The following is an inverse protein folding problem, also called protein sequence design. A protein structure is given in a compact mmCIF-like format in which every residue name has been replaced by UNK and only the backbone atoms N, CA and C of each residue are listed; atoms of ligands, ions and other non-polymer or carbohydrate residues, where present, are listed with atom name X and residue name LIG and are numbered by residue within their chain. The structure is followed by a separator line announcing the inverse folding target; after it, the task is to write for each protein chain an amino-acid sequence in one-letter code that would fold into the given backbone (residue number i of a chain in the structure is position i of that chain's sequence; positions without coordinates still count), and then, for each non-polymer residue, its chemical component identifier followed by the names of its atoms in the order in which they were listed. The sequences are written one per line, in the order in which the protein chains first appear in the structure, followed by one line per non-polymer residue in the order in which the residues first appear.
data_IF_141265437367
#
_entry.id   IF_141265437367
#
_cell.length_a   1.000
_cell.length_b   1.000
_cell.length_c   1.000
_cell.angle_alpha   90.00
_cell.angle_beta   90.00
_cell.angle_gamma   90.00
#
_symmetry.space_group_name_H-M   'P 1'
#
loop_
_entity.id
_entity.type
_entity.pdbx_description
1 polymer ?
#
# COMPACT_ATOMS: atom_id res chain seq x y z
N UNK A 1 18.57 14.54 -15.67
CA UNK A 1 18.14 14.06 -14.40
C UNK A 1 19.34 13.12 -14.07
N UNK A 2 19.82 13.28 -12.85
CA UNK A 2 21.12 12.53 -12.79
C UNK A 2 20.62 10.80 -12.01
N UNK A 3 21.42 9.76 -11.58
CA UNK A 3 20.41 8.41 -11.05
C UNK A 3 20.13 8.94 -9.79
N UNK A 4 21.41 9.83 -8.53
CA UNK A 4 21.01 10.28 -7.71
C UNK A 4 19.74 11.06 -7.51
N UNK A 5 19.24 12.17 -8.40
CA UNK A 5 18.20 12.76 -8.78
C UNK A 5 17.35 11.69 -8.66
N UNK A 6 17.35 10.81 -9.88
CA UNK A 6 15.77 9.74 -9.62
C UNK A 6 15.70 8.97 -7.95
N UNK A 7 16.69 8.63 -8.04
CA UNK A 7 17.21 7.81 -5.93
C UNK A 7 16.29 8.81 -5.12
N UNK A 8 16.28 9.83 -4.65
CA UNK A 8 15.63 11.36 -4.04
C UNK A 8 14.45 10.55 -4.30
N UNK A 9 13.79 10.94 -5.43
CA UNK A 9 12.80 11.17 -5.37
C UNK A 9 12.05 9.55 -5.52
N UNK A 10 13.01 8.91 -5.54
CA UNK A 10 11.87 6.96 -5.06
C UNK A 10 12.22 7.03 -3.30
N UNK A 11 13.17 7.70 -2.99
CA UNK A 11 13.17 7.97 -1.49
C UNK A 11 12.08 8.76 -0.39
N UNK A 12 11.53 9.80 -1.59
CA UNK A 12 10.59 11.11 -0.93
C UNK A 12 9.32 10.20 -1.06
N UNK A 13 9.14 9.12 -2.39
CA UNK A 13 7.51 8.72 -2.47
C UNK A 13 7.63 7.40 -1.08
N UNK A 14 8.57 6.61 -1.18
CA UNK A 14 8.66 5.50 -0.22
C UNK A 14 8.48 6.18 1.29
N UNK A 15 9.10 7.29 1.44
CA UNK A 15 9.03 8.14 2.69
C UNK A 15 7.47 8.46 3.11
N UNK A 16 6.57 9.25 1.72
CA UNK A 16 5.51 9.37 1.99
C UNK A 16 4.52 7.84 2.04
N UNK A 17 4.74 7.08 1.51
CA UNK A 17 4.37 5.23 1.64
C UNK A 17 4.39 4.98 2.99
N UNK A 18 5.48 5.08 4.12
CA UNK A 18 5.67 4.52 5.46
C UNK A 18 4.66 5.32 5.67
N UNK A 19 4.82 7.18 5.74
CA UNK A 19 4.01 7.68 6.64
C UNK A 19 2.46 7.56 7.01
N UNK A 20 1.98 7.09 5.45
CA UNK A 20 0.47 6.59 5.10
C UNK A 20 0.05 5.37 5.99
N UNK A 21 1.27 4.51 6.06
CA UNK A 21 0.74 3.10 6.60
C UNK A 21 1.06 3.37 7.92
N UNK A 22 1.87 4.24 8.41
CA UNK A 22 2.03 4.54 10.11
C UNK A 22 0.53 4.76 10.60
N UNK A 23 -0.32 5.65 9.90
CA UNK A 23 -2.02 5.95 10.36
C UNK A 23 -3.44 4.69 9.66
N UNK A 24 -2.70 3.85 8.67
CA UNK A 24 -3.23 2.71 8.05
C UNK A 24 -3.23 1.58 8.81
N UNK A 25 -1.97 0.83 9.27
CA UNK A 25 -1.67 -0.17 10.11
C UNK A 25 -3.02 0.14 11.26
N UNK A 26 -2.67 0.88 12.17
CA UNK A 26 -3.96 0.75 13.38
C UNK A 26 -5.13 0.80 13.51
N UNK A 27 -5.78 1.07 11.74
CA UNK A 27 -7.04 0.60 11.42
C UNK A 27 -7.46 -0.79 10.92
N UNK A 28 -6.72 -1.46 10.01
CA UNK A 28 -6.33 -2.73 9.91
C UNK A 28 -6.09 -3.86 10.98
N UNK A 29 -5.25 -3.22 11.82
CA UNK A 29 -5.15 -4.11 13.89
C UNK A 29 -7.02 -3.99 14.20
N UNK A 30 -7.00 -2.85 14.30
CA UNK A 30 -8.58 -2.76 14.88
C UNK A 30 -9.58 -3.68 14.12
N UNK A 31 -9.91 -3.61 12.95
CA UNK A 31 -11.00 -4.10 12.05
C UNK A 31 -10.58 -5.75 11.91
N UNK A 32 -9.14 -6.16 11.70
CA UNK A 32 -8.89 -7.86 11.69
C UNK A 32 -9.62 -8.36 12.63
N UNK A 33 -10.15 -9.70 12.32
CA UNK A 33 -10.90 -10.26 13.35
C UNK A 33 -10.08 -11.37 14.26
N UNK A 34 -9.26 -11.69 13.70
CA UNK A 34 -7.85 -12.67 13.66
C UNK A 34 -6.59 -12.49 14.52
N UNK A 35 -6.98 -13.21 16.29
CA UNK A 35 -6.06 -12.32 16.67
C UNK A 35 -4.54 -12.78 16.07
N UNK A 36 -4.04 -13.60 15.42
CA UNK A 36 -3.11 -13.58 14.85
C UNK A 36 -2.50 -12.58 13.78
N UNK A 37 -3.62 -11.62 12.88
CA UNK A 37 -3.09 -10.57 12.30
C UNK A 37 -3.11 -9.66 12.56
N UNK A 38 -4.08 -9.45 14.01
CA UNK A 38 -4.13 -7.76 14.89
C UNK A 38 -2.55 -7.87 15.27
N UNK A 39 -2.19 -8.84 15.88
CA UNK A 39 -0.64 -9.22 16.53
C UNK A 39 0.38 -8.57 15.39
N UNK A 40 0.16 -9.26 14.43
CA UNK A 40 1.08 -9.23 13.14
C UNK A 40 0.79 -7.33 12.64
N UNK A 41 -0.20 -6.67 12.08
CA UNK A 41 -0.47 -5.51 12.08
C UNK A 41 0.29 -4.78 13.21
N UNK A 42 0.14 -4.94 14.51
CA UNK A 42 0.57 -3.78 15.71
C UNK A 42 2.33 -3.89 15.69
N UNK A 43 2.60 -5.44 15.35
CA UNK A 43 3.95 -5.97 15.02
C UNK A 43 4.70 -4.73 14.02
N UNK A 44 3.99 -4.80 12.69
CA UNK A 44 4.23 -4.14 11.70
C UNK A 44 4.17 -2.69 11.89
N UNK A 45 3.44 -2.16 12.21
CA UNK A 45 3.27 -0.49 13.05
C UNK A 45 4.13 0.08 13.11
N UNK A 46 5.39 -1.10 14.51
CA UNK A 46 6.56 -0.92 15.28
C UNK A 46 7.69 -0.74 14.31
N UNK A 47 7.53 -1.66 13.26
CA UNK A 47 8.52 -1.72 12.24
C UNK A 47 8.64 -0.72 11.61
N UNK A 48 7.26 -0.45 10.94
CA UNK A 48 7.08 0.88 9.97
C UNK A 48 7.72 1.98 10.67
N UNK A 49 7.22 2.23 11.56
CA UNK A 49 7.87 3.45 12.62
C UNK A 49 9.04 3.62 12.66
N UNK A 50 10.00 2.76 12.56
CA UNK A 50 11.50 2.31 12.18
C UNK A 50 11.89 2.47 11.22
N UNK A 51 11.09 1.79 10.19
CA UNK A 51 11.49 2.19 8.71
C UNK A 51 11.65 4.23 8.35
N UNK A 52 10.60 4.77 9.08
CA UNK A 52 10.70 5.76 8.50
C UNK A 52 11.54 7.18 9.52
N UNK A 53 12.12 6.12 10.89
CA UNK A 53 13.16 6.46 11.08
C UNK A 53 14.53 6.77 10.86
N UNK A 54 14.66 5.42 9.50
CA UNK A 54 16.06 4.45 9.00
C UNK A 54 15.73 5.92 7.58
N UNK A 55 14.67 6.17 7.33
CA UNK A 55 14.33 7.28 5.89
C UNK A 55 14.80 8.36 6.28
N UNK A 56 15.05 8.60 7.58
CA UNK A 56 15.41 10.11 7.76
C UNK A 56 16.73 9.96 7.66
N UNK A 57 17.31 8.95 8.06
CA UNK A 57 19.30 9.23 8.46
C UNK A 57 19.53 8.79 7.07
N UNK A 58 18.69 8.30 6.40
CA UNK A 58 18.86 8.22 4.70
C UNK A 58 19.19 9.31 3.85
N UNK A 59 17.71 10.55 3.88
CA UNK A 59 17.78 12.01 4.07
C UNK A 59 18.93 12.60 4.62
N UNK A 60 19.92 12.46 5.62
CA UNK A 60 20.65 13.22 6.03
C UNK A 60 22.30 12.88 5.53
N UNK A 61 22.45 11.43 5.26
CA UNK A 61 23.56 11.03 4.35
C UNK A 61 23.56 11.45 3.00
N UNK A 62 22.44 11.98 2.64
CA UNK A 62 22.03 12.38 1.41
C UNK A 62 22.26 13.97 1.24
N UNK A 63 22.48 14.73 2.34
CA UNK A 63 22.39 16.22 2.41
C UNK A 63 20.57 17.00 2.48
N UNK A 64 20.02 15.70 2.54
CA UNK A 64 18.78 16.31 1.56
C UNK A 64 17.60 16.43 3.28
N UNK A 65 16.51 17.07 2.63
CA UNK A 65 15.29 16.90 3.78
C UNK A 65 14.49 15.85 3.67
N UNK A 66 13.80 15.44 4.98
CA UNK A 66 13.30 14.15 4.88
C UNK A 66 11.76 14.94 4.73
N UNK A 67 11.18 15.10 3.23
CA UNK A 67 10.10 15.76 2.73
C UNK A 67 9.55 14.60 1.64
N UNK A 68 8.28 13.79 2.09
CA UNK A 68 7.40 13.01 0.96
C UNK A 68 7.03 14.08 -0.35
N UNK A 69 7.29 13.27 -0.97
CA UNK A 69 6.43 13.58 -1.99
C UNK A 69 4.98 12.99 -1.97
N UNK A 70 3.68 13.14 -2.26
CA UNK A 70 2.60 12.51 -2.28
C UNK A 70 2.46 10.99 -2.74
N UNK A 71 2.69 10.18 -2.07
CA UNK A 71 2.56 8.56 -2.93
C UNK A 71 1.41 8.01 -3.01
N UNK A 72 1.08 8.12 -4.39
CA UNK A 72 -0.71 8.09 -4.93
C UNK A 72 -0.88 6.43 -4.96
N UNK A 73 0.50 5.67 -5.09
CA UNK A 73 0.27 4.38 -5.29
C UNK A 73 -0.21 3.81 -3.90
N UNK A 74 0.58 4.27 -3.02
CA UNK A 74 0.20 3.11 -1.78
C UNK A 74 -1.24 3.88 -1.42
N UNK A 75 -1.65 5.36 -1.48
CA UNK A 75 -2.89 5.89 -1.14
C UNK A 75 -3.86 4.89 -1.64
N UNK A 76 -4.02 4.61 -3.15
CA UNK A 76 -4.72 3.44 -3.92
C UNK A 76 -4.66 2.28 -3.01
N UNK A 77 -3.63 1.98 -3.08
CA UNK A 77 -3.44 0.17 -1.80
C UNK A 77 -4.11 0.62 -0.64
N UNK A 78 -3.92 1.37 -0.14
CA UNK A 78 -4.49 1.54 1.52
C UNK A 78 -6.21 1.86 1.33
N UNK A 79 -6.55 2.66 0.47
CA UNK A 79 -8.04 2.36 0.29
C UNK A 79 -8.69 1.38 -0.54
N UNK A 80 -8.17 0.28 -1.37
CA UNK A 80 -8.50 -1.08 -1.61
C UNK A 80 -8.39 -1.82 0.37
N UNK A 81 -8.05 -1.65 0.98
CA UNK A 81 -8.01 -1.89 2.30
C UNK A 81 -8.82 -1.40 3.24
N UNK A 82 -9.28 -0.24 3.27
CA UNK A 82 -10.18 0.78 4.09
C UNK A 82 -11.32 0.07 3.00
N UNK A 83 -11.24 -0.01 1.55
CA UNK A 83 -12.89 -1.26 1.23
C UNK A 83 -12.71 -2.38 1.59
N UNK A 84 -11.95 -3.09 2.08
CA UNK A 84 -12.38 -4.39 2.39
C UNK A 84 -12.69 -4.23 4.11
N UNK A 85 -11.98 -3.51 4.70
CA UNK A 85 -12.88 -3.04 6.19
C UNK A 85 -14.34 -2.47 6.45
N UNK A 86 -14.68 -2.12 5.44
CA UNK A 86 -15.96 -1.15 5.19
C UNK A 86 -17.38 -2.25 4.89
N UNK A 87 -16.66 -3.33 4.44
CA UNK A 87 -17.90 -5.03 4.19
C UNK A 87 -17.92 -5.27 5.74
N UNK A 88 -17.73 -5.09 6.34
CA UNK A 88 -17.94 -4.86 7.87
C UNK A 88 -18.56 -6.85 8.53
N UNK A 89 -18.39 -7.62 7.32
CA UNK A 89 -18.90 -8.90 7.49
C UNK A 89 -17.54 -9.30 8.31
N UNK A 90 -18.16 -10.70 9.60
CA UNK A 90 -17.82 -11.41 10.44
C UNK A 90 -17.70 -12.87 9.48
N UNK A 91 -15.95 -13.14 10.51
CA UNK A 91 -16.23 -14.27 10.14
C UNK A 91 -14.19 -14.53 8.76
N UNK A 92 -13.52 -15.30 8.90
CA UNK A 92 -12.58 -15.59 8.05
C UNK A 92 -12.63 -15.22 6.74
N UNK A 93 -13.53 -15.30 6.12
CA UNK A 93 -13.72 -14.54 4.83
C UNK A 93 -13.50 -13.47 4.74
N UNK A 94 -13.69 -12.47 5.83
CA UNK A 94 -13.60 -11.32 6.30
C UNK A 94 -11.95 -10.70 6.11
N UNK A 95 -11.67 -11.45 7.07
CA UNK A 95 -9.90 -11.42 7.09
C UNK A 95 -9.12 -11.73 5.79
N UNK A 96 -9.80 -12.75 5.43
CA UNK A 96 -8.91 -13.07 3.82
C UNK A 96 -8.82 -11.79 2.90
N UNK A 97 -10.11 -10.67 2.94
CA UNK A 97 -9.96 -9.57 2.05
C UNK A 97 -9.16 -8.98 2.84
N UNK A 98 -8.90 -8.79 3.84
CA UNK A 98 -7.50 -7.86 4.80
C UNK A 98 -5.92 -8.35 3.94
N UNK A 99 -5.95 -9.53 4.14
CA UNK A 99 -4.71 -10.30 4.08
C UNK A 99 -4.35 -9.64 3.04
N UNK A 100 -5.09 -9.76 1.65
CA UNK A 100 -5.19 -9.39 -0.09
C UNK A 100 -4.16 -8.33 -0.17
N UNK A 101 -5.09 -7.20 0.97
CA UNK A 101 -4.47 -5.87 0.83
C UNK A 101 -3.37 -5.71 1.73
N UNK A 102 -2.87 -6.09 2.64
CA UNK A 102 -2.03 -6.25 3.34
C UNK A 102 -0.81 -6.69 2.37
N UNK A 103 -1.07 -8.04 1.73
CA UNK A 103 0.04 -8.55 1.02
C UNK A 103 0.44 -7.87 -0.23
N UNK A 104 -0.49 -7.09 -0.75
CA UNK A 104 -0.31 -5.82 -1.92
C UNK A 104 0.45 -5.00 -1.27
N UNK A 105 0.31 -4.50 -0.36
CA UNK A 105 1.32 -3.08 0.66
C UNK A 105 2.93 -3.92 0.88
N UNK A 106 2.80 -4.89 1.46
CA UNK A 106 3.89 -5.26 1.95
C UNK A 106 5.13 -5.46 0.03
N UNK A 107 4.31 -6.15 -0.90
CA UNK A 107 4.84 -5.75 -2.23
C UNK A 107 4.64 -4.87 -3.13
N UNK A 108 4.40 -3.48 -2.63
CA UNK A 108 4.60 -2.17 -2.98
C UNK A 108 6.26 -1.82 -2.34
N UNK A 109 6.33 -1.82 -0.70
CA UNK A 109 7.41 -1.41 -0.49
C UNK A 109 8.20 -2.20 -0.79
N UNK A 110 8.66 -3.40 -0.63
CA UNK A 110 10.09 -4.81 -1.39
C UNK A 110 9.95 -4.10 -2.82
N UNK A 111 9.24 -3.92 -3.68
CA UNK A 111 9.52 -3.31 -5.00
C UNK A 111 10.15 -1.82 -4.89
N UNK A 112 9.35 -0.93 -3.83
CA UNK A 112 10.07 0.41 -4.01
C UNK A 112 12.04 0.38 -3.49
N UNK A 113 11.97 -0.47 -2.25
CA UNK A 113 12.88 -0.77 -1.46
C UNK A 113 14.28 -0.89 -2.34
N UNK A 114 14.01 -2.44 -3.00
CA UNK A 114 14.70 -2.84 -4.00
C UNK A 114 15.66 -2.13 -5.17
N UNK A 115 14.38 -1.20 -5.95
CA UNK A 115 14.96 -0.43 -7.01
C UNK A 115 15.65 0.95 -6.10
N UNK A 116 15.57 1.22 -5.04
CA UNK A 116 16.42 2.45 -4.07
C UNK A 116 18.04 1.85 -3.72
N UNK A 117 17.52 0.30 -3.41
CA UNK A 117 19.16 -0.27 -3.12
C UNK A 117 19.50 -0.52 -4.14
N UNK A 118 19.27 -1.02 -5.42
CA UNK A 118 20.05 -1.11 -6.28
C UNK A 118 20.41 0.87 -7.49
N UNK A 119 19.77 1.37 -6.97
CA UNK A 119 20.46 2.72 -7.23
C UNK A 119 21.03 3.17 -6.41
N UNK A 120 21.31 2.74 -4.84
CA UNK A 120 22.20 2.64 -4.00
C UNK A 120 23.63 2.40 -4.08
N UNK A 121 23.32 1.18 -4.71
CA UNK A 121 24.79 0.13 -4.74
C UNK A 121 25.23 0.83 -6.13
N UNK A 122 24.68 0.87 -7.39
CA UNK A 122 25.25 1.39 -8.28
C UNK A 122 26.01 3.07 -8.48
N UNK A 123 25.78 3.53 -7.24
CA UNK A 123 26.39 5.43 -6.77
C UNK A 123 27.39 4.85 -5.64
N UNK A 124 27.36 3.70 -5.59
CA UNK A 124 28.46 3.62 -4.06
C UNK A 124 28.63 3.99 -3.18
N UNK A 125 26.90 4.14 -2.66
CA UNK A 125 26.53 4.56 -0.89
C UNK A 125 26.33 3.81 -0.56
N UNK A 126 27.27 3.00 0.02
CA UNK A 126 27.04 1.58 1.10
C UNK A 126 26.36 2.12 2.31
N UNK A 127 26.20 3.09 3.21
CA UNK A 127 25.44 3.34 3.98
C UNK A 127 23.99 3.49 3.94
N UNK A 128 23.65 4.55 2.73
CA UNK A 128 22.13 4.35 2.41
C UNK A 128 22.04 2.78 1.83
N UNK A 129 22.59 2.44 1.38
CA UNK A 129 22.14 0.72 0.75
C UNK A 129 22.21 -0.44 2.37
N UNK A 130 23.29 0.14 2.93
CA UNK A 130 22.78 -0.70 4.66
C UNK A 130 21.31 -0.54 5.04
N UNK A 131 21.02 1.06 5.14
CA UNK A 131 20.05 1.41 5.58
C UNK A 131 18.46 0.61 5.30
N UNK A 132 18.44 1.00 3.72
CA UNK A 132 17.57 0.56 3.08
C UNK A 132 17.34 -1.10 3.60
N UNK A 133 18.60 -2.06 3.19
CA UNK A 133 18.76 -3.57 2.82
C UNK A 133 17.62 -3.40 4.56
N UNK A 134 18.28 -3.00 5.67
CA UNK A 134 17.35 -3.20 7.39
C UNK A 134 15.48 -3.50 6.94
N UNK A 135 15.20 -2.15 6.15
CA UNK A 135 13.93 -2.25 5.55
C UNK A 135 13.69 -2.86 4.91
N UNK A 136 13.98 -3.20 3.87
CA UNK A 136 13.63 -4.66 3.15
C UNK A 136 13.55 -5.45 3.48
N UNK A 137 14.28 -6.15 4.27
CA UNK A 137 14.10 -7.43 5.15
C UNK A 137 13.21 -7.35 5.75
N UNK A 138 12.81 -6.30 6.90
CA UNK A 138 11.19 -6.01 7.62
C UNK A 138 10.18 -6.35 6.69
N UNK A 139 10.07 -5.89 5.64
CA UNK A 139 9.14 -5.94 5.03
C UNK A 139 9.14 -7.54 4.20
N UNK A 140 10.16 -7.83 3.99
CA UNK A 140 10.22 -9.38 3.16
C UNK A 140 9.80 -10.32 4.58
N UNK A 141 10.29 -10.40 5.45
CA UNK A 141 9.80 -10.50 6.69
C UNK A 141 7.98 -10.93 7.09
N UNK A 142 7.78 -9.39 7.08
CA UNK A 142 6.50 -9.30 6.90
C UNK A 142 5.13 -9.81 5.76
N UNK A 143 5.84 -10.14 4.86
CA UNK A 143 5.16 -10.58 3.91
C UNK A 143 5.19 -12.33 3.85
N UNK A 144 6.54 -12.43 4.58
CA UNK A 144 6.46 -14.09 5.03
C UNK A 144 5.35 -14.50 6.01
N UNK A 145 5.53 -13.77 7.08
CA UNK A 145 4.26 -13.79 8.03
C UNK A 145 2.81 -13.63 7.80
N UNK A 146 2.50 -12.46 7.10
CA UNK A 146 1.23 -12.39 6.52
C UNK A 146 0.48 -13.57 5.76
N UNK A 147 1.88 -14.59 4.90
CA UNK A 147 1.32 -15.41 4.02
C UNK A 147 0.99 -16.51 5.02
N UNK A 148 2.24 -16.88 5.72
CA UNK A 148 1.72 -18.34 6.75
C UNK A 148 0.47 -18.14 7.53
N UNK A 149 -0.01 -16.77 8.42
CA UNK A 149 -0.78 -16.37 9.18
C UNK A 149 -2.25 -16.64 7.88
N UNK A 150 -2.13 -16.40 6.58
CA UNK A 150 -3.18 -16.67 5.60
C UNK A 150 -4.09 -17.99 5.69
N UNK A 151 -3.02 -19.06 5.67
CA UNK A 151 -2.95 -20.65 4.82
C UNK A 151 -4.35 -20.94 5.95
N UNK A 152 -4.16 -20.89 7.24
CA UNK A 152 -5.51 -21.40 8.09
C UNK A 152 -6.76 -20.78 7.79
N UNK A 153 -6.91 -19.11 7.69
CA UNK A 153 -7.82 -18.51 7.51
C UNK A 153 -8.94 -19.09 6.05
N UNK A 154 -7.87 -18.92 5.46
CA UNK A 154 -8.21 -19.43 3.85
C UNK A 154 -8.93 -21.05 3.97
N UNK A 155 -8.09 -21.83 4.63
CA UNK A 155 -8.90 -23.23 4.74
C UNK A 155 -10.71 -23.06 5.75
N UNK A 156 -10.09 -22.33 6.81
CA UNK A 156 -11.19 -22.29 7.70
C UNK A 156 -12.51 -21.35 6.70
N UNK A 157 -12.73 -20.26 6.08
CA UNK A 157 -13.38 -19.83 5.04
C UNK A 157 -13.69 -20.72 3.80
N UNK A 158 -13.15 -21.94 3.24
CA UNK A 158 -13.20 -22.91 2.60
C UNK A 158 -14.41 -23.51 3.10
N UNK A 159 -14.41 -23.64 4.54
CA UNK A 159 -15.01 -24.72 4.79
C UNK A 159 -16.50 -24.09 5.29
N UNK A 160 -17.02 -22.79 5.49
CA UNK A 160 -17.80 -22.19 5.74
C UNK A 160 -18.58 -22.77 4.58
N UNK A 161 -20.44 -23.05 5.03
CA UNK A 161 -21.82 -23.13 3.80
C UNK A 161 -21.43 -22.03 3.16
N UNK A 162 -21.60 -21.74 1.77
CA UNK A 162 -21.84 -20.80 0.98
C UNK A 162 -23.41 -21.00 1.19
N UNK A 163 -23.61 -19.06 2.06
CA UNK A 163 -24.78 -18.82 2.83
C UNK A 163 -25.57 -18.54 0.62
N UNK A 164 -26.58 -19.31 1.12
CA UNK A 164 -27.00 -19.17 -0.48
C UNK A 164 -27.65 -17.40 -0.75
N UNK A 165 -27.30 -16.96 -1.15
CA UNK A 165 -27.18 -15.15 -1.65
C UNK A 165 -28.51 -15.51 -1.89
N UNK A 166 -30.00 -15.21 -1.84
CA UNK A 166 -30.99 -14.46 -2.27
C UNK A 166 -30.61 -13.69 -2.96
N UNK A 167 -30.89 -14.22 -4.79
CA UNK A 167 -29.81 -13.46 -5.85
C UNK A 167 -30.62 -11.67 -5.55
N UNK A 168 -29.59 -10.62 -5.61
CA UNK A 168 -29.92 -9.49 -5.19
C UNK A 168 -30.96 -9.29 -6.44
N UNK A 169 -32.14 -8.65 -5.83
CA UNK A 169 -33.00 -8.20 -6.69
C UNK A 169 -32.38 -6.18 -7.35
N UNK A 170 -31.59 -6.55 -8.41
CA UNK A 170 -31.15 -5.57 -9.40
C UNK A 170 -30.90 -4.37 -8.78
N UNK A 171 -29.04 -4.13 -8.52
CA UNK A 171 -28.70 -3.08 -8.77
C UNK A 171 -27.54 -3.03 -9.48
N UNK A 172 -27.52 -3.28 -10.53
CA UNK A 172 -26.80 -3.01 -11.90
C UNK A 172 -26.13 -1.45 -12.44
N UNK A 173 -27.13 -0.48 -11.53
CA UNK A 173 -27.14 0.70 -12.38
C UNK A 173 -26.05 1.71 -11.42
N UNK A 174 -25.63 1.48 -10.13
CA UNK A 174 -25.00 2.52 -9.69
C UNK A 174 -23.65 3.22 -10.13
N UNK A 175 -22.64 1.94 -10.38
CA UNK A 175 -21.67 2.14 -10.67
C UNK A 175 -20.91 2.63 -11.95
N UNK A 176 -21.35 2.65 -13.08
CA UNK A 176 -21.55 3.03 -14.35
C UNK A 176 -21.88 4.32 -14.46
N UNK A 177 -22.39 4.81 -13.93
CA UNK A 177 -23.29 6.38 -13.65
C UNK A 177 -22.39 7.26 -13.33
N UNK A 178 -21.42 6.56 -12.14
CA UNK A 178 -20.88 8.10 -11.86
C UNK A 178 -19.50 8.26 -12.68
N UNK A 179 -19.05 7.34 -13.01
CA UNK A 179 -17.64 7.61 -13.70
C UNK A 179 -17.66 8.19 -15.51
N UNK A 180 -19.24 7.89 -16.12
CA UNK A 180 -19.45 8.74 -17.09
C UNK A 180 -19.44 10.29 -16.94
N UNK A 181 -20.49 11.13 -15.70
CA UNK A 181 -20.32 12.09 -15.52
C UNK A 181 -18.91 12.95 -14.90
N UNK A 182 -18.06 12.24 -14.61
CA UNK A 182 -16.74 13.08 -14.54
C UNK A 182 -15.87 12.62 -15.32
N UNK A 183 -15.94 11.93 -16.12
CA UNK A 183 -15.04 12.09 -17.88
C UNK A 183 -15.28 13.07 -18.69
N UNK A 184 -17.35 13.06 -18.60
CA UNK A 184 -17.51 14.05 -19.68
C UNK A 184 -17.68 15.50 -19.39
N UNK A 185 -17.49 15.88 -17.92
CA UNK A 185 -17.41 17.35 -17.58
C UNK A 185 -15.79 17.64 -17.79
N UNK A 186 -14.58 16.62 -17.41
CA UNK A 186 -13.01 16.81 -17.71
C UNK A 186 -12.77 17.28 -19.93
N UNK A 187 -13.82 16.44 -20.62
CA UNK A 187 -13.32 16.70 -21.82
C UNK A 187 -13.74 17.89 -22.50
N UNK A 188 -14.81 18.48 -22.32
CA UNK A 188 -15.27 19.90 -22.32
C UNK A 188 -14.39 20.86 -22.49
N UNK A 189 -13.58 20.78 -22.00
CA UNK A 189 -12.47 22.54 -22.48
C UNK A 189 -11.69 21.76 -22.91
N UNK A 190 -11.30 20.78 -23.38
CA UNK A 190 -9.92 20.12 -24.29
C UNK A 190 -10.32 20.14 -25.54
N UNK A 191 -11.26 20.03 -26.01
CA UNK A 191 -12.22 19.43 -27.84
C UNK A 191 -12.72 21.42 -27.98
N UNK A 192 -13.07 22.02 -27.48
CA UNK A 192 -12.91 24.11 -27.87
C UNK A 192 -11.34 24.21 -28.06
N UNK A 193 -10.88 23.88 -27.69
CA UNK A 193 -9.10 24.43 -27.56
C UNK A 193 -8.64 23.41 -29.25
N UNK A 194 -9.08 22.66 -29.72
CA UNK A 194 -8.48 22.41 -30.74
C UNK A 194 -9.38 22.81 -31.77
N UNK A 195 -10.37 23.51 -31.86
CA UNK A 195 -11.37 23.85 -32.67
C UNK A 195 -10.78 25.33 -32.98
N UNK A 196 -10.24 26.00 -32.19
CA UNK A 196 -10.28 27.57 -32.37
C UNK A 196 -9.28 27.76 -32.48
N UNK A 197 -8.08 26.56 -33.57
CA UNK A 197 -6.82 26.67 -33.80
C UNK A 197 -6.31 26.22 -35.37
N UNK A 198 -7.17 26.15 -36.34
CA UNK A 198 -7.60 25.67 -37.71
C UNK A 198 -7.66 27.39 -38.26
#
# INVERSE_FOLDING_TARGET
MALKDVLIDELRDMYSAENQLVKALPKLAKGAKNQDLKLLFTTHLDETKGQVLRLKQVFQLLGEKPTGEHCNGMEGVIEEGADALEKNEEGPSFDSGIIGAALRTEHYEIAGYEAAIDMSNTLGMSDVTALLTENLNEELTAAKKIKAAARPIFQEASSQPEEEEEAPKTGKEKYSAKRSKEDEKKAEPELKKRVATR
#
